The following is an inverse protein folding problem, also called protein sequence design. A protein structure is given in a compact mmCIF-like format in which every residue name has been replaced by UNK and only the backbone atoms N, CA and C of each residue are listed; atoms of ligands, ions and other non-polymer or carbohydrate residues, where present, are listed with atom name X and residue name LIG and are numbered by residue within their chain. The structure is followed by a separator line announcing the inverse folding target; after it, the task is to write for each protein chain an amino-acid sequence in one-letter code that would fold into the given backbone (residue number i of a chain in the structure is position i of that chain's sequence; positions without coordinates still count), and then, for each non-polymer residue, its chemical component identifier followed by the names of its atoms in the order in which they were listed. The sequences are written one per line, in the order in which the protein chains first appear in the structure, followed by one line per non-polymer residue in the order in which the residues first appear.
data_IF_953302941066
#
_entry.id   IF_953302941066
#
_cell.length_a   1.000
_cell.length_b   1.000
_cell.length_c   1.000
_cell.angle_alpha   90.00
_cell.angle_beta   90.00
_cell.angle_gamma   90.00
#
_symmetry.space_group_name_H-M   'P 1'
#
loop_
_entity.id
_entity.type
_entity.pdbx_description
1 polymer ?
#
# COMPACT_ATOMS: atom_id res chain seq x y z
N UNK A 1 15.55 2.73 1.31
CA UNK A 1 15.38 1.06 0.33
C UNK A 1 14.59 1.59 -0.80
N UNK A 2 13.34 2.93 -1.11
CA UNK A 2 12.81 2.94 -1.93
C UNK A 2 13.59 3.33 -3.52
N UNK A 3 13.91 4.09 -2.95
CA UNK A 3 15.13 4.69 -3.56
C UNK A 3 16.16 4.19 -4.74
N UNK A 4 16.67 3.06 -3.48
CA UNK A 4 17.42 2.03 -4.65
C UNK A 4 16.53 1.08 -5.74
N UNK A 5 15.06 0.82 -4.54
CA UNK A 5 14.47 -0.01 -5.94
C UNK A 5 14.26 0.46 -7.27
N UNK A 6 13.58 2.04 -6.82
CA UNK A 6 13.27 2.65 -8.06
C UNK A 6 14.91 2.80 -9.03
N UNK A 7 15.69 3.26 -8.54
CA UNK A 7 16.80 3.02 -9.76
C UNK A 7 17.53 1.70 -10.08
N UNK A 8 16.96 0.75 -9.54
CA UNK A 8 17.43 -0.86 -10.11
C UNK A 8 16.39 -0.67 -11.20
N UNK A 9 15.22 -0.48 -11.09
CA UNK A 9 14.20 -0.70 -11.80
C UNK A 9 13.93 -0.17 -13.28
N UNK A 10 14.48 1.46 -12.93
CA UNK A 10 14.04 2.62 -14.02
C UNK A 10 15.76 2.48 -14.52
N UNK A 11 16.64 2.83 -13.85
CA UNK A 11 18.52 3.38 -14.68
C UNK A 11 18.82 2.27 -14.68
N UNK A 12 18.56 0.44 -14.13
CA UNK A 12 19.53 0.03 -14.62
C UNK A 12 18.52 -1.53 -15.27
N UNK A 13 17.29 -1.12 -16.05
CA UNK A 13 16.55 -1.77 -16.32
C UNK A 13 16.33 -3.60 -15.71
N UNK A 14 16.52 -3.59 -14.53
CA UNK A 14 16.35 -4.79 -14.01
C UNK A 14 14.27 -4.85 -13.58
N UNK A 15 13.99 -6.19 -13.70
CA UNK A 15 13.31 -6.80 -12.70
C UNK A 15 13.40 -6.96 -11.54
N UNK A 16 12.47 -6.15 -10.83
CA UNK A 16 12.70 -6.16 -9.28
C UNK A 16 11.05 -6.77 -8.38
N UNK A 17 11.36 -7.76 -7.74
CA UNK A 17 10.53 -8.40 -6.81
C UNK A 17 10.63 -8.40 -5.75
N UNK A 18 9.95 -7.98 -4.92
CA UNK A 18 10.01 -7.60 -3.38
C UNK A 18 8.67 -7.63 -2.67
N UNK A 19 9.17 -8.12 -0.88
CA UNK A 19 7.81 -8.46 -0.28
C UNK A 19 7.91 -7.15 0.18
N UNK A 20 6.61 -6.94 1.35
CA UNK A 20 6.27 -5.55 1.48
C UNK A 20 4.66 -5.95 3.00
N UNK A 21 5.02 -5.24 3.76
CA UNK A 21 3.47 -5.54 4.74
C UNK A 21 3.28 -3.99 4.71
N UNK A 22 4.19 -3.27 4.21
CA UNK A 22 3.37 -1.63 4.30
C UNK A 22 3.10 -1.48 2.75
N UNK A 23 1.52 -1.17 1.87
CA UNK A 23 1.51 -0.84 0.99
C UNK A 23 1.54 0.29 -0.06
N UNK A 24 1.89 1.33 1.53
CA UNK A 24 2.43 2.37 0.77
C UNK A 24 3.51 2.41 0.10
N UNK A 25 4.55 1.51 0.59
CA UNK A 25 5.78 1.07 0.19
C UNK A 25 6.41 0.77 -1.48
N UNK A 26 4.73 -0.48 -1.69
CA UNK A 26 4.50 -0.63 -2.36
C UNK A 26 3.46 0.24 -3.64
N UNK A 27 3.11 1.28 -3.18
CA UNK A 27 2.38 2.02 -4.19
C UNK A 27 3.35 3.31 -4.51
N UNK A 28 4.56 3.57 -3.69
CA UNK A 28 5.37 4.75 -4.21
C UNK A 28 6.44 4.21 -5.22
N UNK A 29 6.71 2.47 -5.62
CA UNK A 29 7.61 2.67 -6.48
C UNK A 29 7.57 1.16 -7.34
N UNK A 30 5.87 0.24 -7.13
CA UNK A 30 6.25 -1.17 -7.67
C UNK A 30 4.98 -0.69 -8.86
N UNK A 31 5.39 -1.00 -9.87
CA UNK A 31 4.09 -0.89 -11.23
C UNK A 31 3.12 -1.94 -11.09
N UNK A 32 2.78 -2.96 -10.70
CA UNK A 32 2.10 -4.00 -10.46
C UNK A 32 2.50 -4.54 -8.77
N UNK A 33 1.51 -5.09 -8.55
CA UNK A 33 1.24 -6.14 -6.93
C UNK A 33 0.66 -7.04 -6.93
N UNK A 34 1.21 -8.30 -6.01
CA UNK A 34 0.44 -9.09 -5.95
C UNK A 34 -0.03 -9.03 -4.34
N UNK A 35 -1.13 -9.22 -4.06
CA UNK A 35 -1.79 -9.37 -2.66
C UNK A 35 -1.78 -11.17 -2.52
N UNK A 36 -1.37 -11.22 -1.33
CA UNK A 36 -1.88 -12.86 -0.64
C UNK A 36 -2.26 -12.51 0.42
N UNK A 37 -3.61 -13.27 0.27
CA UNK A 37 -4.56 -13.57 1.32
C UNK A 37 -4.74 -14.45 1.90
N UNK A 38 -5.48 -15.05 3.13
CA UNK A 38 -5.57 -16.29 3.07
C UNK A 38 -6.58 -17.24 2.12
N UNK A 39 -6.37 -18.19 2.88
CA UNK A 39 -7.30 -19.51 2.03
C UNK A 39 -6.57 -19.86 0.43
N UNK A 40 -5.45 -19.44 0.08
CA UNK A 40 -4.61 -19.11 -0.83
C UNK A 40 -5.75 -18.38 -1.81
N UNK A 41 -6.33 -17.41 -1.75
CA UNK A 41 -6.37 -16.14 -2.28
C UNK A 41 -5.67 -14.85 -2.38
N UNK A 42 -5.61 -14.71 -3.78
CA UNK A 42 -4.58 -13.73 -4.16
C UNK A 42 -4.98 -12.90 -5.19
N UNK A 43 -4.85 -12.25 -5.58
CA UNK A 43 -5.09 -10.97 -6.70
C UNK A 43 -3.37 -10.15 -6.62
N UNK A 44 -3.44 -10.33 -8.16
CA UNK A 44 -2.24 -9.81 -8.90
C UNK A 44 -2.76 -8.56 -10.64
N UNK A 45 -2.12 -7.89 -10.73
CA UNK A 45 -2.83 -6.72 -11.70
C UNK A 45 -1.21 -5.46 -11.40
N UNK A 46 -1.82 -4.68 -11.99
CA UNK A 46 -1.66 -2.75 -11.67
C UNK A 46 -1.60 -2.40 -9.77
N UNK A 47 -0.45 -1.87 -9.67
CA UNK A 47 -1.03 -1.19 -7.93
C UNK A 47 -1.75 -0.44 -8.55
N UNK A 48 -2.34 0.37 -9.39
CA UNK A 48 -3.55 1.19 -9.03
C UNK A 48 -4.97 -0.05 -8.80
N UNK A 49 -4.87 -0.82 -9.58
CA UNK A 49 -6.12 -2.26 -9.78
C UNK A 49 -5.92 -2.83 -8.37
N UNK A 50 -5.10 -2.95 -8.03
CA UNK A 50 -5.06 -4.11 -6.45
C UNK A 50 -4.58 -3.77 -5.18
N UNK A 51 -4.08 -2.37 -5.24
CA UNK A 51 -3.60 -1.33 -4.21
C UNK A 51 -4.92 -0.53 -3.53
N UNK A 52 -6.15 -1.11 -3.35
CA UNK A 52 -7.56 -0.34 -3.36
C UNK A 52 -7.80 -0.71 -1.85
N UNK A 53 -8.57 0.12 -1.20
CA UNK A 53 -9.44 -0.15 0.08
C UNK A 53 -9.77 -0.97 -0.35
N UNK A 54 -10.34 -1.57 -0.46
CA UNK A 54 -11.59 -2.60 -0.87
C UNK A 54 -10.92 -4.05 -0.50
N UNK A 55 -9.53 -4.12 -1.37
CA UNK A 55 -8.52 -5.59 -1.19
C UNK A 55 -8.01 -5.40 -0.13
N UNK A 56 -7.63 -4.27 0.27
CA UNK A 56 -6.53 -3.94 1.78
C UNK A 56 -7.06 -4.30 2.80
N UNK A 57 -8.18 -3.81 2.64
CA UNK A 57 -9.11 -3.67 4.33
C UNK A 57 -9.18 -5.26 5.12
N UNK A 58 -9.79 -6.29 4.18
CA UNK A 58 -9.96 -7.25 5.00
C UNK A 58 -8.64 -8.18 4.82
N UNK A 59 -7.74 -7.81 3.60
CA UNK A 59 -5.95 -8.16 4.45
C UNK A 59 -5.41 -7.86 5.39
N UNK A 60 -5.26 -7.17 6.00
CA UNK A 60 -4.89 -6.44 7.02
C UNK A 60 -5.81 -6.14 8.30
N UNK A 61 -7.10 -6.90 8.02
CA UNK A 61 -8.32 -6.70 8.86
C UNK A 61 -8.64 -5.41 9.98
N UNK A 62 -8.24 -4.38 9.26
CA UNK A 62 -8.79 -3.27 9.36
C UNK A 62 -8.92 -2.39 8.29
N UNK A 63 -10.13 -0.92 8.81
CA UNK A 63 -10.09 -0.30 7.39
C UNK A 63 -9.10 0.71 7.66
N UNK A 64 -9.13 0.51 5.70
CA UNK A 64 -7.91 1.36 5.28
C UNK A 64 -8.37 2.17 4.06
N UNK A 65 -7.97 3.54 3.90
CA UNK A 65 -8.88 4.63 2.89
C UNK A 65 -7.79 5.42 2.45
N UNK A 66 -8.44 5.34 0.88
CA UNK A 66 -7.54 5.74 -0.21
C UNK A 66 -7.26 7.09 -0.09
N UNK A 67 -6.90 8.45 0.31
CA UNK A 67 -6.58 9.92 1.02
C UNK A 67 -5.99 10.59 -0.53
N UNK A 68 -6.32 11.83 -1.08
CA UNK A 68 -6.16 12.38 -1.67
C UNK A 68 -5.23 13.39 -0.60
N UNK A 69 -4.36 13.50 -0.35
CA UNK A 69 -3.34 14.61 0.75
C UNK A 69 -2.76 15.89 -0.18
N UNK A 70 -3.23 17.25 -0.17
CA UNK A 70 -2.01 17.98 -0.57
C UNK A 70 -0.91 18.57 0.06
N UNK A 71 0.27 18.39 -0.69
CA UNK A 71 1.43 18.33 0.04
C UNK A 71 2.38 19.15 -1.32
N UNK A 72 3.09 20.01 -0.63
CA UNK A 72 4.34 20.65 -1.85
C UNK A 72 3.83 21.54 -2.81
N UNK A 73 2.36 21.74 -2.82
CA UNK A 73 1.85 22.37 -4.09
C UNK A 73 0.83 20.95 -5.25
N UNK A 74 1.25 19.81 -4.64
CA UNK A 74 0.42 18.58 -5.14
C UNK A 74 -0.49 18.09 -4.22
N UNK A 75 -1.19 17.17 -5.28
CA UNK A 75 -1.92 16.13 -4.59
C UNK A 75 -1.68 14.78 -4.58
N UNK A 76 -1.37 14.26 -2.93
CA UNK A 76 -0.81 12.89 -2.83
C UNK A 76 -1.70 11.79 -2.56
N UNK A 77 -2.05 10.76 -3.59
CA UNK A 77 -2.60 9.88 -3.14
C UNK A 77 -1.56 8.63 -1.86
N UNK A 78 -2.59 8.35 -0.52
CA UNK A 78 -1.94 7.59 -0.03
C UNK A 78 -2.99 6.30 0.92
N UNK A 79 -2.50 5.43 1.10
CA UNK A 79 -3.61 4.50 2.00
C UNK A 79 -3.15 4.51 3.26
N UNK A 80 -4.33 4.77 3.88
CA UNK A 80 -4.57 5.32 5.54
C UNK A 80 -5.09 4.25 6.40
N UNK A 81 -4.17 3.46 7.08
CA UNK A 81 -5.10 2.79 8.13
C UNK A 81 -5.79 3.31 9.59
N UNK A 82 -7.39 3.03 9.37
CA UNK A 82 -7.72 3.72 10.54
C UNK A 82 -7.42 2.60 11.82
N UNK A 83 -7.29 3.64 12.70
CA UNK A 83 -7.21 2.96 14.35
C UNK A 83 -7.81 3.50 14.75
N UNK A 84 -8.68 2.41 15.49
CA UNK A 84 -9.36 3.38 17.41
C UNK A 84 -8.54 3.19 18.08
N UNK A 85 -8.97 4.70 19.07
CA UNK A 85 -8.14 4.38 19.86
C UNK A 85 -8.40 3.82 21.02
N UNK A 86 -7.85 2.47 21.70
CA UNK A 86 -8.17 1.57 22.79
C UNK A 86 -8.13 2.53 24.18
N UNK A 87 -7.04 3.77 23.97
CA UNK A 87 -6.86 4.15 25.30
C UNK A 87 -8.45 5.50 25.29
N UNK A 88 -9.17 5.79 24.55
CA UNK A 88 -9.89 6.51 24.18
C UNK A 88 -11.54 5.72 24.89
N UNK A 89 -11.48 4.54 24.31
CA UNK A 89 -12.09 3.60 24.42
C UNK A 89 -12.56 3.44 25.75
N UNK A 90 -11.67 3.33 26.69
CA UNK A 90 -11.26 3.02 28.13
C UNK A 90 -11.72 4.09 29.33
N UNK A 91 -12.19 5.61 28.63
CA UNK A 91 -12.49 6.34 29.18
C UNK A 91 -13.91 7.08 29.63
N UNK A 92 -14.87 5.95 28.96
CA UNK A 92 -16.50 6.04 28.79
C UNK A 92 -17.17 4.95 29.66
#
# INVERSE_FOLDING_TARGET
MLTLIDQLAGDRQMAVIFSTHQPNHAHAVAGRALLLGAEGRHQLGSCQQVLTADNLSPLFHLPIERVSIPFAGSQLETLVPIFHSQRERNRE
#
